data_IF_708942423366
#
_entry.id   IF_708942423366
#
_cell.length_a   1.000
_cell.length_b   1.000
_cell.length_c   1.000
_cell.angle_alpha   90.00
_cell.angle_beta   90.00
_cell.angle_gamma   90.00
#
_symmetry.space_group_name_H-M   'P 1'
#
loop_
_entity.id
_entity.type
_entity.pdbx_description
1 polymer ?
#
# COMPACT_ATOMS: atom_id res chain seq x y z
N UNK A 1 -19.54 5.96 -1.63
CA UNK A 1 -18.38 5.92 -3.09
C UNK A 1 -18.22 4.65 -3.35
N UNK A 2 -18.70 3.80 -4.06
CA UNK A 2 -17.57 2.72 -4.59
C UNK A 2 -16.33 2.71 -5.79
N UNK A 3 -15.58 2.11 -5.49
CA UNK A 3 -14.43 2.61 -6.39
C UNK A 3 -14.21 1.85 -7.76
N UNK A 4 -13.90 3.31 -8.28
CA UNK A 4 -13.42 2.11 -9.99
C UNK A 4 -12.13 2.64 -10.28
N UNK A 5 -11.75 1.51 -10.32
CA UNK A 5 -10.17 0.97 -11.20
C UNK A 5 -10.57 2.14 -12.86
N UNK A 6 -10.86 2.41 -13.31
CA UNK A 6 -10.55 3.15 -14.55
C UNK A 6 -10.43 4.71 -14.36
N UNK A 7 -10.45 4.88 -13.14
CA UNK A 7 -10.63 6.31 -12.59
C UNK A 7 -9.24 6.13 -11.52
N UNK A 8 -9.03 5.04 -11.10
CA UNK A 8 -7.81 4.97 -9.87
C UNK A 8 -6.98 4.02 -9.91
N UNK A 9 -5.98 3.73 -11.34
CA UNK A 9 -5.80 2.43 -11.58
C UNK A 9 -4.38 3.12 -11.27
N UNK A 10 -3.78 3.54 -10.10
CA UNK A 10 -2.80 3.34 -8.86
C UNK A 10 -3.01 1.83 -7.93
N UNK A 11 -4.33 1.93 -7.66
CA UNK A 11 -4.48 0.94 -6.70
C UNK A 11 -4.67 -0.54 -6.80
N UNK A 12 -3.99 -1.16 -5.74
CA UNK A 12 -3.46 -2.57 -5.87
C UNK A 12 -3.87 -3.41 -4.30
N UNK A 13 -3.87 -4.53 -4.29
CA UNK A 13 -4.49 -5.20 -3.83
C UNK A 13 -3.18 -6.10 -3.09
N UNK A 14 -2.21 -6.22 -2.55
CA UNK A 14 -1.33 -7.19 -1.07
C UNK A 14 -2.64 -8.47 -0.92
N UNK A 15 -2.61 -9.73 -1.39
CA UNK A 15 -3.06 -10.97 -0.78
C UNK A 15 -2.16 -11.64 -0.25
N UNK A 16 -2.50 -12.00 0.86
CA UNK A 16 -1.65 -12.90 1.47
C UNK A 16 -2.48 -14.26 2.04
N UNK A 17 -1.79 -15.22 1.47
CA UNK A 17 -2.62 -16.85 1.14
C UNK A 17 -3.53 -16.81 0.28
N UNK A 18 -3.53 -15.59 -0.71
CA UNK A 18 -5.04 -15.76 -1.22
C UNK A 18 -6.36 -14.78 -0.80
N UNK A 19 -5.90 -14.37 0.55
CA UNK A 19 -6.78 -13.62 0.41
C UNK A 19 -6.66 -12.18 1.50
N UNK A 20 -7.65 -10.58 1.14
CA UNK A 20 -6.62 -9.18 1.21
C UNK A 20 -6.11 -9.45 2.23
N UNK A 21 -5.03 -8.75 2.47
CA UNK A 21 -3.96 -8.65 3.39
C UNK A 21 -4.06 -6.71 3.70
N UNK A 22 -3.44 -6.17 2.21
CA UNK A 22 -3.34 -4.77 2.48
C UNK A 22 -3.50 -3.94 1.13
N UNK A 23 -3.39 -2.73 1.13
CA UNK A 23 -3.53 -2.16 0.07
C UNK A 23 -2.30 -1.85 0.00
N UNK A 24 -2.04 -1.04 -1.42
CA UNK A 24 -1.32 -0.21 -2.31
C UNK A 24 -1.11 0.39 -3.81
N UNK A 25 0.16 1.01 -3.97
CA UNK A 25 0.24 1.72 -5.49
C UNK A 25 1.59 1.27 -6.52
N UNK A 26 0.66 1.31 -7.62
CA UNK A 26 1.41 0.69 -8.98
C UNK A 26 3.23 2.12 -8.56
N UNK A 27 3.86 1.63 -8.54
CA UNK A 27 5.15 2.54 -9.12
C UNK A 27 6.02 2.30 -10.46
N UNK A 28 6.07 1.19 -10.67
CA UNK A 28 6.42 0.73 -12.09
C UNK A 28 5.64 -0.81 -12.63
N UNK A 29 6.05 -1.09 -13.57
CA UNK A 29 5.51 -2.53 -14.32
C UNK A 29 5.93 -3.72 -13.44
N UNK A 30 7.21 -3.78 -12.33
CA UNK A 30 7.47 -4.67 -11.44
C UNK A 30 7.56 -4.33 -9.70
N UNK A 31 7.09 -2.68 -9.39
CA UNK A 31 7.65 -2.36 -8.24
C UNK A 31 6.27 -1.61 -7.70
N UNK A 32 5.41 -2.10 -6.66
CA UNK A 32 4.42 -1.56 -5.89
C UNK A 32 4.75 -0.96 -4.39
N UNK A 33 4.20 0.30 -4.28
CA UNK A 33 4.54 0.42 -2.65
C UNK A 33 3.23 -0.09 -2.04
N UNK A 34 3.90 -0.05 -0.82
CA UNK A 34 2.86 -0.74 0.02
C UNK A 34 3.51 -0.11 2.24
N UNK A 35 2.80 -0.98 3.02
CA UNK A 35 2.94 -0.74 4.19
C UNK A 35 4.28 -1.73 4.89
N UNK A 36 4.93 -1.06 5.56
CA UNK A 36 5.83 -2.36 6.06
C UNK A 36 5.59 -3.62 6.89
N UNK A 37 4.53 -2.96 8.16
CA UNK A 37 4.01 -3.46 8.62
C UNK A 37 3.04 -4.75 8.67
N UNK A 38 2.92 -4.69 6.48
CA UNK A 38 1.74 -6.25 6.09
C UNK A 38 2.17 -6.74 6.02
N UNK A 39 3.92 -7.36 6.05
CA UNK A 39 5.20 -7.94 5.58
C UNK A 39 5.70 -8.34 6.93
N UNK A 40 5.34 -8.24 8.17
CA UNK A 40 5.82 -8.54 9.34
C UNK A 40 4.94 -9.31 10.01
N UNK A 41 5.13 -10.21 10.91
CA UNK A 41 4.48 -11.06 12.13
C UNK A 41 4.22 -10.29 13.36
N UNK A 42 3.04 -10.61 14.60
CA UNK A 42 3.24 -10.23 15.53
C UNK A 42 4.92 -10.10 16.34
N UNK A 43 5.84 -10.73 16.21
CA UNK A 43 6.81 -10.80 16.64
C UNK A 43 8.13 -9.83 16.03
N UNK A 44 7.71 -8.75 15.12
CA UNK A 44 8.28 -7.94 14.19
C UNK A 44 9.09 -8.50 13.06
N UNK A 45 9.22 -10.06 12.70
CA UNK A 45 10.17 -11.02 11.90
C UNK A 45 9.24 -10.95 10.46
N UNK A 46 10.03 -10.41 9.54
CA UNK A 46 9.69 -10.42 8.36
C UNK A 46 9.14 -12.25 7.48
N UNK A 47 8.11 -12.02 7.04
CA UNK A 47 6.70 -13.15 6.51
C UNK A 47 7.66 -13.49 5.16
N UNK A 48 7.98 -14.84 4.77
CA UNK A 48 8.04 -15.05 2.94
C UNK A 48 7.51 -14.25 2.31
N UNK A 49 8.61 -13.81 1.58
CA UNK A 49 7.31 -12.90 -0.03
C UNK A 49 6.71 -13.95 -0.83
N UNK A 50 7.20 -15.31 -0.35
CA UNK A 50 5.69 -16.70 -1.52
C UNK A 50 4.76 -17.00 -0.86
N UNK A 51 4.13 -16.26 0.00
CA UNK A 51 2.75 -16.19 0.89
C UNK A 51 2.22 -14.90 -0.21
N UNK A 52 3.00 -14.04 -0.50
CA UNK A 52 2.37 -12.72 -1.06
C UNK A 52 2.01 -12.66 -2.15
N UNK A 53 0.79 -12.44 -3.30
CA UNK A 53 0.64 -11.90 -4.27
C UNK A 53 0.07 -10.67 -4.57
N UNK A 54 0.24 -9.37 -5.76
CA UNK A 54 -0.41 -8.47 -5.79
C UNK A 54 -1.56 -8.84 -7.29
N UNK A 55 -2.78 -8.18 -6.29
CA UNK A 55 -3.91 -7.84 -7.86
C UNK A 55 -3.51 -6.80 -7.96
N UNK A 56 -3.88 -6.28 -9.38
CA UNK A 56 -3.47 -5.05 -10.03
C UNK A 56 -5.23 -5.25 -11.30
N UNK A 57 -5.34 -3.96 -11.68
CA UNK A 57 -6.56 -3.32 -12.66
C UNK A 57 -7.99 -3.93 -12.36
N UNK A 58 -8.12 -4.37 -10.80
CA UNK A 58 -9.52 -5.13 -10.56
C UNK A 58 -10.21 -4.04 -9.68
N UNK A 59 -11.41 -3.63 -9.60
CA UNK A 59 -12.03 -3.12 -8.66
C UNK A 59 -12.65 -3.93 -7.69
N UNK A 60 -12.19 -5.30 -7.83
CA UNK A 60 -12.80 -6.02 -7.12
C UNK A 60 -11.50 -6.55 -5.99
N UNK A 61 -11.65 -6.68 -4.53
CA UNK A 61 -10.21 -7.18 -4.29
C UNK A 61 -10.34 -8.62 -4.46
N UNK A 62 -11.01 -9.59 -4.65
CA UNK A 62 -11.11 -11.10 -4.65
C UNK A 62 -11.10 -11.52 -6.54
N UNK A 63 -11.83 -10.81 -7.21
CA UNK A 63 -11.60 -11.14 -8.61
C UNK A 63 -11.16 -10.37 -9.62
N UNK A 64 -11.21 -10.72 -10.87
CA UNK A 64 -10.48 -9.76 -12.06
C UNK A 64 -9.49 -9.14 -11.75
N UNK A 65 -8.96 -8.20 -12.93
CA UNK A 65 -7.62 -8.03 -13.46
C UNK A 65 -6.33 -9.17 -13.55
N UNK A 66 -5.39 -8.68 -13.26
CA UNK A 66 -4.33 -9.76 -12.82
C UNK A 66 -3.42 -9.94 -11.36
N UNK A 67 -3.31 -11.35 -11.36
CA UNK A 67 -2.35 -11.57 -10.35
C UNK A 67 -0.66 -11.90 -10.51
N UNK A 68 -0.45 -11.18 -9.60
CA UNK A 68 1.32 -11.09 -9.65
C UNK A 68 1.93 -12.08 -8.70
N UNK A 69 3.08 -12.68 -8.68
CA UNK A 69 3.80 -13.61 -7.42
C UNK A 69 4.67 -12.29 -7.01
N UNK A 70 4.73 -12.30 -5.81
CA UNK A 70 6.17 -11.29 -5.05
C UNK A 70 7.45 -12.03 -5.20
N UNK A 71 8.05 -11.44 -5.63
CA UNK A 71 9.85 -12.07 -5.53
C UNK A 71 10.65 -11.46 -4.31
N UNK A 72 10.43 -10.68 -3.98
CA UNK A 72 11.14 -9.55 -3.20
C UNK A 72 9.99 -8.31 -2.11
N UNK A 73 10.55 -8.63 -1.05
CA UNK A 73 10.18 -7.49 -0.15
C UNK A 73 10.83 -6.58 0.38
N UNK A 74 10.97 -5.44 0.43
CA UNK A 74 12.15 -4.41 0.94
C UNK A 74 11.49 -3.64 2.27
N UNK A 75 11.64 -3.68 2.92
CA UNK A 75 11.27 -2.83 4.04
C UNK A 75 11.93 -1.80 4.80
N UNK A 76 11.11 -0.50 4.56
CA UNK A 76 12.32 0.71 5.52
C UNK A 76 12.82 0.13 6.28
N UNK A 77 14.41 0.55 6.05
CA UNK A 77 15.89 0.11 7.06
C UNK A 77 15.66 0.49 8.48
N UNK A 78 14.77 1.76 8.43
CA UNK A 78 14.57 2.23 9.81
C UNK A 78 12.91 1.98 10.18
N UNK A 79 12.33 1.07 9.59
CA UNK A 79 11.02 0.33 10.17
C UNK A 79 11.27 0.29 11.86
N UNK A 80 10.04 0.89 12.45
CA UNK A 80 10.04 0.57 13.59
C UNK A 80 8.60 -0.08 13.97
N UNK A 81 8.78 -1.50 14.20
CA UNK A 81 7.16 -2.44 14.22
C UNK A 81 6.89 -1.77 15.82
N UNK A 82 6.86 -1.01 16.72
CA UNK A 82 6.37 -0.70 18.45
C UNK A 82 5.84 0.86 17.95
N UNK A 83 6.44 1.78 16.89
CA UNK A 83 6.08 2.98 16.79
C UNK A 83 5.51 3.05 15.38
N UNK A 84 5.57 2.06 14.41
CA UNK A 84 5.06 2.15 13.01
C UNK A 84 5.20 3.54 12.29
N UNK A 85 6.87 4.18 12.84
CA UNK A 85 7.51 4.95 12.19
C UNK A 85 8.51 4.33 10.89
N UNK A 86 8.52 5.18 9.77
CA UNK A 86 8.63 4.57 9.01
C UNK A 86 8.11 3.45 7.92
N UNK A 87 6.83 3.21 8.23
CA UNK A 87 6.20 2.20 7.71
C UNK A 87 6.06 2.29 6.44
N UNK A 88 6.72 1.89 5.62
CA UNK A 88 6.83 1.78 3.79
C UNK A 88 7.37 0.74 3.79
N UNK A 89 7.37 -0.10 2.96
CA UNK A 89 7.74 -1.24 2.01
C UNK A 89 7.62 -1.04 0.50
N UNK A 90 8.66 -1.39 -0.49
CA UNK A 90 8.82 -1.77 -2.14
C UNK A 90 8.66 -3.23 -1.93
N UNK A 91 7.13 -3.43 -2.43
CA UNK A 91 6.93 -5.25 -3.09
C UNK A 91 7.70 -5.10 -4.31
N UNK A 92 8.40 -5.98 -4.95
CA UNK A 92 9.03 -6.47 -5.89
C UNK A 92 8.43 -7.66 -6.58
N UNK A 93 7.47 -7.41 -7.94
CA UNK A 93 6.79 -8.84 -8.75
C UNK A 93 7.94 -9.92 -9.11
N UNK A 94 7.24 -11.07 -9.33
CA UNK A 94 8.08 -11.76 -10.15
C UNK A 94 8.61 -11.50 -11.55
N UNK A 95 7.21 -10.73 -12.06
CA UNK A 95 6.87 -10.65 -13.53
C UNK A 95 6.42 -9.43 -13.94
N UNK A 96 6.47 -9.01 -15.06
CA UNK A 96 5.68 -7.54 -15.25
C UNK A 96 4.89 -7.62 -15.29
N UNK A 97 3.93 -6.56 -15.11
CA UNK A 97 2.57 -6.25 -15.41
C UNK A 97 2.51 -5.80 -16.53
N UNK A 98 1.84 -7.14 -17.74
CA UNK A 98 1.42 -6.66 -18.74
C UNK A 98 0.75 -5.61 -19.12
N UNK A 99 0.00 -5.49 -18.68
CA UNK A 99 -1.47 -4.24 -18.88
C UNK A 99 -0.62 -3.18 -17.92
N UNK A 100 0.71 -2.26 -17.86
CA UNK A 100 1.41 -1.57 -17.21
C UNK A 100 0.78 -0.44 -17.92
N UNK A 101 0.84 1.11 -17.68
CA UNK A 101 0.16 2.26 -18.59
C UNK A 101 -0.98 1.44 -18.91
N UNK A 102 -2.04 0.82 -18.96
CA UNK A 102 -4.04 0.89 -19.14
C UNK A 102 -4.43 2.06 -18.68
N UNK A 103 -5.93 1.49 -18.92
CA UNK A 103 -6.78 2.71 -18.71
C UNK A 103 -6.77 2.06 -16.92
N UNK A 104 -6.32 1.04 -16.70
CA UNK A 104 -6.70 0.41 -15.31
C UNK A 104 -5.38 0.36 -14.28
N UNK A 105 -4.28 0.13 -15.37
CA UNK A 105 -3.12 0.10 -14.21
C UNK A 105 -2.05 1.55 -14.96
N UNK A 106 -2.49 2.17 -14.34
CA UNK A 106 -1.44 3.42 -13.79
C UNK A 106 0.09 3.39 -13.11
N UNK A 107 1.19 4.33 -13.13
CA UNK A 107 2.03 4.57 -12.06
C UNK A 107 1.34 5.38 -11.33
N UNK A 108 2.00 5.21 -9.83
CA UNK A 108 1.26 6.24 -8.76
C UNK A 108 2.78 7.31 -9.63
N UNK A 109 2.27 8.37 -8.87
CA UNK A 109 3.21 10.00 -8.88
C UNK A 109 3.74 10.20 -7.55
N UNK A 110 4.83 9.90 -7.65
CA UNK A 110 5.78 10.31 -6.00
C UNK A 110 6.27 11.50 -6.17
N UNK A 111 5.35 12.55 -4.75
CA UNK A 111 6.11 13.83 -4.86
C UNK A 111 7.65 13.84 -4.66
N UNK A 112 8.28 14.91 -4.82
CA UNK A 112 9.96 14.82 -4.71
C UNK A 112 9.29 15.34 -2.97
N UNK A 113 11.12 15.02 -2.51
CA UNK A 113 11.60 15.15 -1.18
C UNK A 113 11.24 16.44 -0.40
N UNK A 114 10.27 16.83 0.98
CA UNK A 114 10.52 17.65 1.35
C UNK A 114 8.54 18.36 0.93
N UNK A 115 7.91 17.75 -0.34
CA UNK A 115 6.82 18.19 -0.37
C UNK A 115 5.98 18.33 0.61
N UNK A 116 5.61 19.22 0.77
CA UNK A 116 4.54 19.53 2.13
C UNK A 116 2.86 19.85 1.49
N UNK A 117 2.33 18.60 1.88
CA UNK A 117 0.71 18.63 1.59
C UNK A 117 0.01 20.15 2.06
N UNK A 118 -0.81 20.81 1.48
CA UNK A 118 -1.09 21.90 2.39
C UNK A 118 -2.37 21.82 3.17
N UNK A 119 -2.22 22.13 4.62
CA UNK A 119 -3.21 22.13 5.51
C UNK A 119 -4.82 22.35 4.87
N UNK A 120 -5.76 21.28 5.06
CA UNK A 120 -6.71 21.67 4.46
C UNK A 120 -7.01 21.18 2.88
N UNK A 121 -5.77 20.78 2.14
CA UNK A 121 -5.97 20.25 0.81
C UNK A 121 -6.98 18.99 0.68
N UNK A 122 -7.55 19.32 -0.07
CA UNK A 122 -8.33 17.69 -0.58
C UNK A 122 -7.96 16.63 -1.19
N UNK A 123 -7.85 15.71 -0.36
CA UNK A 123 -7.10 14.48 -0.80
C UNK A 123 -8.10 13.58 -0.86
N UNK A 124 -7.88 12.29 -1.62
CA UNK A 124 -8.43 10.82 -2.08
C UNK A 124 -7.86 10.26 -1.17
N UNK A 125 -8.69 8.87 -0.24
CA UNK A 125 -8.11 7.64 0.01
C UNK A 125 -9.18 6.72 -0.34
N UNK A 126 -8.58 5.24 -1.03
CA UNK A 126 -8.80 4.13 -1.35
C UNK A 126 -8.36 2.91 -0.83
N UNK A 127 -9.63 2.11 -1.11
CA UNK A 127 -9.08 0.69 -0.71
C UNK A 127 -10.37 -0.23 -0.47
N UNK A 128 -10.38 -1.38 0.25
CA UNK A 128 -11.37 -2.43 0.33
C UNK A 128 -11.14 -3.01 1.88
N UNK A 129 -10.82 -2.08 2.91
CA UNK A 129 -11.01 -2.17 4.18
C UNK A 129 -12.61 -2.14 4.61
N UNK A 130 -12.36 -2.62 6.05
CA UNK A 130 -13.63 -2.35 6.31
C UNK A 130 -13.95 -0.95 6.62
N UNK A 131 -15.65 -1.16 6.47
CA UNK A 131 -16.07 0.11 6.43
C UNK A 131 -17.03 0.75 7.56
N UNK A 132 -17.03 -1.02 8.57
CA UNK A 132 -18.29 -0.99 9.74
C UNK A 132 -17.26 -0.85 11.32
N UNK A 133 -17.65 0.04 11.83
CA UNK A 133 -16.78 0.03 13.40
C UNK A 133 -17.12 -1.19 13.85
N UNK A 134 -16.55 -1.55 14.33
CA UNK A 134 -16.78 -2.63 15.46
C UNK A 134 -16.55 -1.46 16.60
N UNK A 135 -17.61 -1.57 17.22
CA UNK A 135 -17.35 -1.09 18.73
C UNK A 135 -17.13 -1.96 19.96
N UNK A 136 -16.02 -1.65 20.68
CA UNK A 136 -14.99 -2.23 21.29
C UNK A 136 -15.16 -1.24 22.74
N UNK A 137 -16.76 -1.41 23.83
CA UNK A 137 -16.45 -0.82 24.82
C UNK A 137 -16.78 0.82 24.86
N UNK A 138 -18.02 0.87 23.48
CA UNK A 138 -18.73 2.16 23.14
C UNK A 138 -18.06 3.08 22.53
N UNK A 139 -16.49 3.07 22.89
CA UNK A 139 -15.66 3.67 21.78
C UNK A 139 -15.64 3.54 20.29
N UNK A 140 -15.63 4.58 19.83
CA UNK A 140 -15.59 4.20 17.93
C UNK A 140 -14.38 4.13 17.61
N UNK A 141 -13.74 2.58 17.97
CA UNK A 141 -12.63 2.25 17.58
C UNK A 141 -12.72 2.51 15.66
N UNK A 142 -11.71 3.84 14.81
CA UNK A 142 -12.18 3.33 14.22
C UNK A 142 -10.13 2.88 13.63
N UNK A 143 -10.32 1.22 13.74
CA UNK A 143 -9.47 0.92 12.83
C UNK A 143 -9.34 0.29 11.29
N UNK A 144 -9.56 1.98 10.90
CA UNK A 144 -9.19 1.91 9.48
C UNK A 144 -7.47 1.54 9.09
N UNK A 145 -7.33 1.05 8.66
CA UNK A 145 -5.31 0.69 8.08
C UNK A 145 -5.71 1.89 6.87
N UNK A 146 -5.82 2.74 6.99
CA UNK A 146 -6.28 3.67 5.76
C UNK A 146 -5.55 4.73 5.83
N UNK A 147 -4.14 4.55 5.58
CA UNK A 147 -3.07 5.62 5.85
C UNK A 147 -1.81 5.02 4.49
N UNK A 148 -2.69 5.75 3.00
CA UNK A 148 -1.51 4.99 2.13
C UNK A 148 -1.41 6.09 1.54
N UNK A 149 -1.84 7.26 1.20
CA UNK A 149 -1.98 8.66 0.08
C UNK A 149 -1.51 9.65 0.92
N UNK A 150 -1.74 9.52 2.47
CA UNK A 150 -0.92 10.94 2.94
C UNK A 150 0.76 10.55 4.15
N UNK A 151 0.45 9.32 4.37
CA UNK A 151 1.43 8.57 5.18
C UNK A 151 2.23 8.18 4.66
N UNK A 152 2.51 7.79 3.09
CA UNK A 152 3.45 6.96 2.11
C UNK A 152 3.97 8.47 1.96
N UNK A 153 3.37 9.63 1.72
CA UNK A 153 4.04 10.83 1.20
C UNK A 153 5.00 11.45 2.77
N UNK A 154 4.71 11.32 3.84
CA UNK A 154 5.38 12.03 4.96
C UNK A 154 6.80 11.45 5.52
N UNK A 155 6.20 9.56 4.97
CA UNK A 155 7.30 8.44 5.50
C UNK A 155 8.51 8.26 4.52
N UNK A 156 8.00 9.01 3.20
CA UNK A 156 9.98 8.91 1.95
C UNK A 156 10.15 10.73 2.04
N UNK A 157 9.80 11.30 3.01
CA UNK A 157 10.00 12.17 3.17
C UNK A 157 10.83 12.78 4.68
N UNK A 158 10.27 11.55 5.42
CA UNK A 158 11.29 11.87 6.55
C UNK A 158 13.01 11.62 6.27
N UNK A 159 13.27 10.59 5.47
CA UNK A 159 14.43 9.70 5.25
C UNK A 159 15.34 11.00 4.45
N UNK A 160 15.18 12.12 3.79
CA UNK A 160 16.41 12.67 4.01
C UNK A 160 16.66 13.93 4.33
N UNK A 161 16.20 14.05 6.02
CA UNK A 161 16.72 14.68 6.75
C UNK A 161 17.89 14.41 7.87
N UNK A 162 18.12 13.66 7.75
CA UNK A 162 19.29 12.78 8.70
C UNK A 162 20.96 12.44 8.06
N UNK A 163 20.91 13.06 6.82
CA UNK A 163 22.43 12.74 6.88
C UNK A 163 22.95 14.52 5.70
N UNK A 164 23.08 15.07 6.46
CA UNK A 164 24.15 15.60 6.19
C UNK A 164 25.09 16.49 7.81
#
# INVERSE_FOLDING_TARGET
>A
MRMDITVQGVAIVVLANGQPNCGGMVLTARHVLSAAHCFINQNGAAISPSVFTVRVGSTYSMSGGSVHKVSTIVLHESYNNPTSNNDVAVVVLASRIRSFNSSTVRPAIVPPSGYVVPDNASVVAIGWGRTVVQRYNGAPTVSVNFLLLVSLVTSIILTNNTKM
#
